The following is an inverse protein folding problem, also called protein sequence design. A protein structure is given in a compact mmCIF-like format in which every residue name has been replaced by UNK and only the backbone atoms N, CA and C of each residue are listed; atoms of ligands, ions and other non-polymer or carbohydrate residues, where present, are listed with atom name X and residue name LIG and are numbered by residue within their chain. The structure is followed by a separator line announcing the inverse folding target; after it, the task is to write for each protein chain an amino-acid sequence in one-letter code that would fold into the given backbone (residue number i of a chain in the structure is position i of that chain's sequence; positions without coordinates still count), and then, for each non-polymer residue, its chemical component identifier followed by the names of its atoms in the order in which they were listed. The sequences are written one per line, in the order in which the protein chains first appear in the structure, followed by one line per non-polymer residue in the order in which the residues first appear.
data_IF_496599626086
#
_entry.id   IF_496599626086
#
_cell.length_a   1.000
_cell.length_b   1.000
_cell.length_c   1.000
_cell.angle_alpha   90.00
_cell.angle_beta   90.00
_cell.angle_gamma   90.00
#
_symmetry.space_group_name_H-M   'P 1'
#
loop_
_entity.id
_entity.type
_entity.pdbx_description
1 polymer ?
#
# COMPACT_ATOMS: atom_id res chain seq x y z
N UNK A 1 -32.76 7.96 -6.29
CA UNK A 1 -31.66 8.72 -6.69
C UNK A 1 -31.38 9.70 -5.22
N UNK A 2 -29.87 9.91 -5.09
CA UNK A 2 -29.78 10.91 -3.35
C UNK A 2 -29.36 12.09 -4.59
N UNK A 3 -29.64 12.99 -3.51
CA UNK A 3 -29.57 14.47 -4.04
C UNK A 3 -28.07 14.52 -3.98
N UNK A 4 -27.25 16.09 -5.11
CA UNK A 4 -25.72 16.12 -4.53
C UNK A 4 -25.22 16.44 -3.77
N UNK A 5 -25.92 17.16 -2.83
CA UNK A 5 -25.70 17.90 -1.53
C UNK A 5 -26.15 16.71 -0.40
N UNK A 6 -27.10 15.72 -0.40
CA UNK A 6 -26.92 14.48 -0.10
C UNK A 6 -25.74 13.74 0.25
N UNK A 7 -25.38 13.48 -1.07
CA UNK A 7 -24.01 12.74 -1.71
C UNK A 7 -23.32 13.35 -1.18
N UNK A 8 -22.74 14.53 -1.10
CA UNK A 8 -21.39 14.74 -0.74
C UNK A 8 -21.29 14.78 1.04
N UNK A 9 -22.46 15.21 1.67
CA UNK A 9 -22.83 15.26 3.23
C UNK A 9 -22.18 13.76 3.55
N UNK A 10 -22.59 12.53 2.66
CA UNK A 10 -22.18 11.37 3.03
C UNK A 10 -20.80 10.50 2.80
N UNK A 11 -20.03 11.28 1.67
CA UNK A 11 -18.90 11.30 1.37
C UNK A 11 -17.91 12.14 2.35
N UNK A 12 -18.43 13.25 3.15
CA UNK A 12 -17.46 13.89 4.50
C UNK A 12 -17.33 12.69 5.63
N UNK A 13 -18.52 12.85 5.76
CA UNK A 13 -18.65 11.41 6.80
C UNK A 13 -17.60 10.28 6.75
N UNK A 14 -17.81 9.43 4.96
CA UNK A 14 -16.76 8.25 5.30
C UNK A 14 -15.29 8.84 4.82
N UNK A 15 -15.12 10.68 5.11
CA UNK A 15 -13.89 10.45 4.79
C UNK A 15 -13.11 10.56 6.25
N UNK A 16 -13.55 11.27 7.10
CA UNK A 16 -13.46 10.67 8.21
C UNK A 16 -13.20 9.79 9.31
N UNK A 17 -13.97 8.23 8.72
CA UNK A 17 -13.91 6.88 9.09
C UNK A 17 -12.43 6.32 8.35
N UNK A 18 -11.91 6.98 6.98
CA UNK A 18 -10.41 6.67 6.92
C UNK A 18 -9.35 6.18 7.76
N UNK A 19 -9.58 6.87 8.71
CA UNK A 19 -8.64 5.93 9.76
C UNK A 19 -8.11 5.08 10.32
N UNK A 20 -8.22 3.91 9.14
CA UNK A 20 -7.38 2.91 8.78
C UNK A 20 -6.20 3.08 8.23
N UNK A 21 -5.24 3.88 8.92
CA UNK A 21 -4.04 4.21 8.72
C UNK A 21 -3.54 3.14 9.20
N UNK A 22 -3.12 1.95 8.08
CA UNK A 22 -2.24 1.06 8.88
C UNK A 22 -0.81 1.90 9.08
N UNK A 23 -0.38 2.17 10.34
CA UNK A 23 0.99 2.09 10.81
C UNK A 23 1.73 1.84 10.23
N UNK A 24 2.59 2.66 9.40
CA UNK A 24 3.94 2.16 8.79
C UNK A 24 4.79 1.44 9.67
N UNK A 25 5.01 0.28 9.34
CA UNK A 25 5.96 -0.37 10.44
C UNK A 25 7.68 0.14 10.02
N UNK A 26 7.92 0.61 10.57
CA UNK A 26 9.88 0.62 10.91
C UNK A 26 10.90 -0.89 10.78
N UNK A 27 11.30 -1.01 10.23
CA UNK A 27 12.10 -2.33 10.41
C UNK A 27 13.54 -1.91 9.40
N UNK A 28 14.10 -3.45 9.11
CA UNK A 28 15.33 -3.51 8.71
C UNK A 28 14.73 -4.66 7.70
N UNK A 29 14.42 -4.46 6.39
CA UNK A 29 14.60 -5.49 5.30
C UNK A 29 15.40 -5.61 4.32
N UNK A 30 15.72 -6.77 3.47
CA UNK A 30 16.32 -6.74 2.38
C UNK A 30 15.71 -7.07 1.47
N UNK A 31 15.21 -6.09 0.06
CA UNK A 31 14.55 -6.38 -1.08
C UNK A 31 15.19 -7.87 -1.85
N UNK A 32 14.62 -8.99 -1.96
CA UNK A 32 14.98 -10.33 -2.78
C UNK A 32 15.12 -10.43 -3.55
N UNK A 33 15.10 -9.29 -4.60
CA UNK A 33 15.62 -8.80 -5.98
C UNK A 33 17.01 -8.04 -6.06
N UNK A 34 16.98 -6.65 -5.34
CA UNK A 34 18.00 -6.16 -5.06
C UNK A 34 18.92 -6.26 -4.18
N UNK A 35 18.62 -6.54 -3.06
CA UNK A 35 19.64 -6.57 -1.89
C UNK A 35 19.48 -5.17 -0.74
N UNK A 36 18.37 -4.25 -1.79
CA UNK A 36 18.07 -2.35 -1.32
C UNK A 36 17.50 -3.07 0.49
N UNK A 37 18.16 -2.17 1.57
CA UNK A 37 17.27 -2.03 2.92
C UNK A 37 16.18 -1.05 2.85
N UNK A 38 15.02 -1.65 3.12
CA UNK A 38 13.73 -1.27 3.44
C UNK A 38 13.35 -0.92 4.61
N UNK A 39 13.08 0.44 4.77
CA UNK A 39 13.33 0.67 6.53
C UNK A 39 11.96 0.42 7.01
N UNK A 40 10.76 0.80 5.57
CA UNK A 40 9.26 1.37 6.41
C UNK A 40 8.37 0.50 5.07
N UNK A 41 7.51 -0.10 5.41
CA UNK A 41 6.08 -1.01 4.71
C UNK A 41 5.11 -0.16 5.38
N UNK A 42 4.45 -0.72 4.80
CA UNK A 42 2.84 -0.15 4.89
C UNK A 42 1.86 -1.59 5.49
N UNK A 43 2.83 -2.65 5.78
CA UNK A 43 1.89 -3.49 5.82
C UNK A 43 2.82 -4.74 6.89
N UNK A 44 2.46 -5.16 7.43
CA UNK A 44 3.23 -6.27 8.74
C UNK A 44 3.86 -7.59 7.37
N UNK A 45 5.33 -7.41 7.50
CA UNK A 45 5.75 -8.05 6.29
C UNK A 45 5.91 -9.61 7.16
N UNK A 46 5.35 -10.60 6.59
CA UNK A 46 5.53 -12.46 6.89
C UNK A 46 6.83 -12.94 5.89
N UNK A 47 7.44 -13.97 7.17
CA UNK A 47 8.40 -14.66 7.14
C UNK A 47 8.25 -15.22 5.46
N UNK A 48 7.17 -16.04 5.20
CA UNK A 48 7.07 -16.65 4.24
C UNK A 48 7.00 -15.90 3.01
N UNK A 49 6.88 -15.11 2.42
CA UNK A 49 6.74 -14.11 1.28
C UNK A 49 8.14 -12.86 0.85
N UNK A 50 8.45 -13.12 -0.26
CA UNK A 50 9.62 -12.49 -0.21
C UNK A 50 9.07 -10.76 -0.67
N UNK A 51 10.11 -9.98 -0.05
CA UNK A 51 10.09 -8.39 0.03
C UNK A 51 10.60 -7.75 -0.96
N UNK A 52 10.09 -6.83 -1.84
CA UNK A 52 10.60 -6.22 -2.85
C UNK A 52 10.42 -4.81 -2.19
N UNK A 53 11.29 -3.97 -2.59
CA UNK A 53 11.05 -2.80 -2.67
C UNK A 53 10.26 -2.08 -3.55
N UNK A 54 10.09 -1.15 -3.62
CA UNK A 54 8.90 -0.08 -4.48
C UNK A 54 9.41 -0.06 -5.88
N UNK A 55 10.76 -0.30 -5.96
CA UNK A 55 11.32 -0.31 -7.74
C UNK A 55 10.58 -1.44 -8.60
N UNK A 56 11.82 -3.07 -7.37
CA UNK A 56 11.25 -4.13 -7.86
C UNK A 56 9.99 -4.33 -7.62
N UNK A 57 9.18 -3.84 -6.96
CA UNK A 57 7.64 -4.45 -7.05
C UNK A 57 6.97 -3.57 -8.13
N UNK A 58 7.38 -2.20 -9.25
CA UNK A 58 6.51 -1.43 -10.09
C UNK A 58 7.37 -2.62 -11.42
N UNK A 59 8.08 -2.71 -11.43
CA UNK A 59 9.30 -3.49 -12.78
C UNK A 59 8.70 -4.97 -12.79
N UNK A 60 8.54 -5.44 -11.52
CA UNK A 60 7.54 -6.81 -11.52
C UNK A 60 6.15 -6.87 -11.95
N UNK A 61 5.40 -6.22 -11.89
CA UNK A 61 3.87 -5.51 -12.10
C UNK A 61 3.63 -5.09 -13.69
N UNK A 62 4.57 -4.52 -13.97
CA UNK A 62 4.79 -3.72 -15.45
C UNK A 62 4.75 -5.19 -16.22
N UNK A 63 5.79 -6.11 -15.51
CA UNK A 63 6.25 -7.44 -16.42
C UNK A 63 4.72 -8.21 -16.76
N UNK A 64 3.85 -8.41 -15.55
CA UNK A 64 2.81 -9.43 -15.51
C UNK A 64 1.58 -8.84 -16.30
N UNK A 65 1.40 -7.03 -16.44
CA UNK A 65 0.74 -6.49 -17.15
C UNK A 65 0.90 -6.50 -18.60
N UNK A 66 1.95 -7.14 -18.82
CA UNK A 66 2.35 -7.65 -20.40
C UNK A 66 1.75 -8.23 -21.40
N UNK A 67 0.66 -9.49 -20.59
CA UNK A 67 0.46 -10.15 -21.01
C UNK A 67 -1.07 -10.33 -21.03
#
# INVERSE_FOLDING_TARGET
MYCKDCWLKRRERGRRERGFRSEPVQGNWQCADCGQTITELPFNPAADRPIYCRECWRKKKEQELSY
#
